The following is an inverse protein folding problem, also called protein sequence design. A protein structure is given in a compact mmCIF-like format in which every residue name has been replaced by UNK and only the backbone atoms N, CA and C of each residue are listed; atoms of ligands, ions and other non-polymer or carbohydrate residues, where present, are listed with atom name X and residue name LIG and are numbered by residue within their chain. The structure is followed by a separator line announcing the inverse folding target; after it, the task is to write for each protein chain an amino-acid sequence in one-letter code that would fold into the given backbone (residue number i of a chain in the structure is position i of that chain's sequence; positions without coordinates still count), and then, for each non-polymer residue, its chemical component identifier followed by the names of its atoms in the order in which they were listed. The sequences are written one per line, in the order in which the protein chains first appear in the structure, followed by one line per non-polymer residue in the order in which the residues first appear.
data_IF_139529247098
#
_entry.id   IF_139529247098
#
_cell.length_a   1.000
_cell.length_b   1.000
_cell.length_c   1.000
_cell.angle_alpha   90.00
_cell.angle_beta   90.00
_cell.angle_gamma   90.00
#
_symmetry.space_group_name_H-M   'P 1'
#
loop_
_entity.id
_entity.type
_entity.pdbx_description
1 polymer ?
#
# COMPACT_ATOMS: atom_id res chain seq x y z
N UNK A 1 -3.76 22.47 3.26
CA UNK A 1 -4.70 22.11 4.23
C UNK A 1 -5.82 21.81 3.01
N UNK A 2 -6.32 20.74 3.07
CA UNK A 2 -7.46 20.11 2.78
C UNK A 2 -8.93 19.93 3.76
N UNK A 3 -10.16 20.24 3.99
CA UNK A 3 -10.77 20.22 4.50
C UNK A 3 -11.74 18.56 4.55
N UNK A 4 -11.55 17.65 5.12
CA UNK A 4 -12.79 16.61 4.97
C UNK A 4 -14.02 17.32 5.35
N UNK A 5 -14.91 16.35 4.10
CA UNK A 5 -16.24 16.84 4.17
C UNK A 5 -17.23 15.41 4.77
N UNK A 6 -17.15 15.09 5.41
CA UNK A 6 -18.00 13.10 5.55
C UNK A 6 -19.06 13.65 4.85
N UNK A 7 -19.55 12.28 4.11
CA UNK A 7 -21.16 12.64 3.53
C UNK A 7 -22.06 11.62 4.47
N UNK A 8 -22.94 12.35 4.61
CA UNK A 8 -23.87 11.22 5.45
C UNK A 8 -24.67 11.15 4.32
N UNK A 9 -24.80 9.86 4.32
CA UNK A 9 -26.32 9.38 3.46
C UNK A 9 -27.57 9.05 4.54
N UNK A 10 -28.45 10.26 4.54
CA UNK A 10 -29.99 9.82 5.02
C UNK A 10 -30.35 8.54 4.68
N UNK A 11 -30.34 7.49 5.07
CA UNK A 11 -31.31 6.39 4.84
C UNK A 11 -32.40 7.12 5.60
N UNK A 12 -33.67 7.25 5.07
CA UNK A 12 -35.10 7.94 5.21
C UNK A 12 -35.76 6.32 5.15
N UNK A 13 -35.89 5.27 6.41
CA UNK A 13 -36.60 4.57 7.04
C UNK A 13 -38.25 4.89 6.58
N UNK A 14 -39.24 4.16 6.19
CA UNK A 14 -40.48 4.64 6.36
C UNK A 14 -41.30 3.60 7.47
N UNK A 15 -40.77 3.63 8.63
CA UNK A 15 -41.38 3.11 9.74
C UNK A 15 -40.93 3.32 11.11
N UNK A 16 -42.13 4.21 11.65
CA UNK A 16 -41.36 4.92 12.79
C UNK A 16 -40.54 3.50 13.64
N UNK A 17 -39.95 4.49 15.02
CA UNK A 17 -38.39 4.25 16.02
C UNK A 17 -37.57 3.26 15.01
N UNK A 18 -36.52 3.96 15.83
CA UNK A 18 -35.07 3.89 15.40
C UNK A 18 -33.70 4.04 14.59
N UNK A 19 -33.69 5.50 14.46
CA UNK A 19 -32.57 5.91 13.38
C UNK A 19 -31.46 5.30 13.59
N UNK A 20 -31.00 4.57 13.53
CA UNK A 20 -29.73 3.87 13.99
C UNK A 20 -28.97 4.34 12.77
N UNK A 21 -28.13 5.66 13.52
CA UNK A 21 -26.69 5.59 12.12
C UNK A 21 -25.66 4.45 12.57
N UNK A 22 -25.93 3.86 11.53
CA UNK A 22 -25.03 2.77 11.21
C UNK A 22 -23.37 3.93 10.51
N UNK A 23 -22.96 4.15 11.32
CA UNK A 23 -20.95 4.01 10.65
C UNK A 23 -20.82 3.07 10.15
N UNK A 24 -20.59 3.47 8.63
CA UNK A 24 -20.35 2.25 7.55
C UNK A 24 -18.70 2.33 7.90
N UNK A 25 -17.98 2.34 8.78
CA UNK A 25 -16.58 2.49 8.75
C UNK A 25 -15.68 1.51 7.73
N UNK A 26 -15.99 1.92 6.57
CA UNK A 26 -15.42 0.75 5.37
C UNK A 26 -13.81 1.49 5.54
N UNK A 27 -13.28 0.81 6.55
CA UNK A 27 -12.02 0.21 6.88
C UNK A 27 -11.22 -0.19 5.62
N UNK A 28 -11.09 0.22 4.90
CA UNK A 28 -10.78 -0.19 3.38
C UNK A 28 -9.43 0.61 4.00
N UNK A 29 -7.96 -0.29 4.56
CA UNK A 29 -6.75 0.20 5.13
C UNK A 29 -6.67 0.44 3.44
N UNK A 30 -6.17 1.70 2.96
CA UNK A 30 -5.98 2.02 1.84
C UNK A 30 -4.51 2.51 2.15
N UNK A 31 -3.58 1.23 1.36
CA UNK A 31 -2.36 0.89 1.65
C UNK A 31 -2.12 2.31 0.44
N UNK A 32 -1.95 3.36 0.88
CA UNK A 32 -0.97 4.15 -0.71
C UNK A 32 0.27 3.51 -0.44
N UNK A 33 0.10 2.66 -1.44
CA UNK A 33 1.53 2.19 -1.85
C UNK A 33 2.07 3.16 -2.88
N UNK A 34 3.02 4.42 -2.53
CA UNK A 34 3.44 4.74 -2.94
C UNK A 34 4.80 4.44 -4.25
N UNK A 35 4.68 4.92 -5.40
CA UNK A 35 5.54 4.55 -6.82
C UNK A 35 6.55 5.09 -6.70
N UNK A 36 7.65 4.83 -6.81
CA UNK A 36 9.05 5.63 -6.94
C UNK A 36 9.82 5.12 -8.13
N UNK A 37 10.92 5.96 -8.94
CA UNK A 37 11.79 5.65 -9.91
C UNK A 37 13.32 5.42 -9.17
N UNK A 38 13.46 4.36 -9.01
CA UNK A 38 14.92 3.65 -8.91
C UNK A 38 15.71 3.35 -9.77
N UNK A 39 16.75 3.95 -9.97
CA UNK A 39 18.04 3.54 -10.36
C UNK A 39 18.75 2.15 -10.36
N UNK A 40 18.77 1.01 -11.27
CA UNK A 40 19.34 -0.13 -11.02
C UNK A 40 20.28 -0.43 -9.85
N UNK A 41 21.14 0.43 -9.52
CA UNK A 41 22.53 0.26 -8.74
C UNK A 41 21.68 0.46 -7.50
N UNK A 42 20.32 1.01 -6.92
CA UNK A 42 19.72 1.03 -5.62
C UNK A 42 18.71 0.04 -5.80
N UNK A 43 18.64 -0.84 -6.88
CA UNK A 43 17.35 -2.13 -6.32
C UNK A 43 18.03 -2.74 -5.55
N UNK A 44 17.50 -3.69 -4.85
CA UNK A 44 17.50 -4.81 -3.73
C UNK A 44 16.27 -5.86 -3.85
N UNK A 45 17.14 -7.19 -3.92
CA UNK A 45 16.31 -8.13 -4.17
C UNK A 45 14.93 -7.91 -3.23
N UNK A 46 13.60 -8.59 -3.48
CA UNK A 46 12.50 -8.27 -2.51
C UNK A 46 11.66 -7.13 -2.96
N UNK A 47 12.41 -6.20 -3.80
CA UNK A 47 11.75 -4.91 -4.23
C UNK A 47 10.14 -5.63 -5.00
N UNK A 48 9.54 -4.49 -5.43
CA UNK A 48 8.37 -4.91 -6.33
C UNK A 48 8.21 -4.08 -7.19
N UNK A 49 8.03 -4.71 -8.34
CA UNK A 49 7.64 -3.72 -9.58
C UNK A 49 6.53 -3.06 -9.50
N UNK A 50 6.51 -1.70 -9.53
CA UNK A 50 4.95 -0.76 -9.45
C UNK A 50 4.73 -0.52 -11.47
N UNK A 51 5.30 -0.82 -12.31
CA UNK A 51 4.87 -0.80 -13.73
C UNK A 51 5.71 -2.11 -14.18
N UNK A 52 4.78 -2.43 -15.31
CA UNK A 52 5.25 -3.64 -16.03
C UNK A 52 6.93 -3.01 -16.95
N UNK A 53 7.63 -3.68 -17.37
CA UNK A 53 9.24 -3.18 -17.62
C UNK A 53 9.06 -3.80 -18.97
N UNK A 54 9.34 -3.41 -20.02
CA UNK A 54 9.33 -3.78 -21.62
C UNK A 54 10.65 -3.12 -22.10
N UNK A 55 11.28 -4.08 -22.97
CA UNK A 55 12.39 -4.07 -23.83
C UNK A 55 12.39 -5.06 -25.68
N UNK A 56 12.36 -3.77 -26.31
CA UNK A 56 12.57 -4.30 -27.53
C UNK A 56 11.23 -4.94 -27.92
N UNK A 57 10.22 -4.27 -27.10
CA UNK A 57 8.78 -3.95 -27.82
C UNK A 57 8.16 -5.61 -26.99
N UNK A 58 8.73 -6.30 -26.60
CA UNK A 58 8.53 -7.50 -25.63
C UNK A 58 8.29 -6.78 -23.96
N UNK A 59 7.73 -7.82 -22.87
CA UNK A 59 7.27 -7.73 -22.36
C UNK A 59 8.63 -8.43 -21.44
N UNK A 60 8.85 -8.06 -20.64
CA UNK A 60 10.25 -8.66 -19.87
C UNK A 60 9.44 -9.19 -18.38
N UNK A 61 9.23 -8.09 -17.44
CA UNK A 61 8.90 -8.17 -15.99
C UNK A 61 7.36 -7.81 -16.30
N UNK A 62 6.44 -8.63 -15.57
CA UNK A 62 4.98 -7.81 -14.86
C UNK A 62 5.21 -6.77 -13.91
N UNK A 63 4.00 -6.44 -13.96
CA UNK A 63 3.76 -5.51 -12.76
C UNK A 63 3.59 -5.95 -11.53
N UNK A 64 3.95 -5.70 -10.41
CA UNK A 64 3.75 -6.02 -8.88
C UNK A 64 4.65 -7.92 -8.86
N UNK A 65 5.78 -7.50 -9.50
CA UNK A 65 6.45 -9.36 -9.38
C UNK A 65 7.67 -8.44 -8.74
N UNK A 66 8.40 -9.27 -7.39
CA UNK A 66 9.44 -9.33 -6.56
C UNK A 66 10.87 -9.31 -7.41
N UNK A 67 11.57 -8.48 -7.41
CA UNK A 67 12.93 -8.50 -8.11
C UNK A 67 14.09 -9.56 -7.59
N UNK A 68 14.27 -10.77 -8.08
CA UNK A 68 15.29 -11.27 -7.84
C UNK A 68 17.08 -10.06 -8.09
N UNK A 69 17.39 -10.59 -7.23
CA UNK A 69 18.96 -10.74 -7.78
C UNK A 69 19.50 -10.95 -9.18
N UNK A 70 19.09 -11.95 -10.06
CA UNK A 70 19.51 -12.57 -11.03
C UNK A 70 18.93 -11.22 -12.08
N UNK A 71 17.40 -11.08 -12.02
CA UNK A 71 16.26 -9.92 -12.27
C UNK A 71 17.23 -8.69 -12.19
N UNK A 72 18.16 -8.29 -11.05
CA UNK A 72 18.53 -7.17 -11.01
C UNK A 72 19.91 -6.93 -12.14
N UNK A 73 20.42 -8.03 -12.36
CA UNK A 73 21.34 -8.69 -12.91
C UNK A 73 21.63 -8.38 -14.41
N UNK A 74 20.15 -8.55 -14.63
CA UNK A 74 20.05 -8.64 -16.33
C UNK A 74 19.32 -7.17 -16.63
N UNK A 75 18.71 -6.07 -15.69
CA UNK A 75 18.28 -4.96 -16.20
C UNK A 75 18.99 -4.34 -17.47
N UNK A 76 20.50 -4.47 -16.75
CA UNK A 76 21.46 -3.39 -17.47
C UNK A 76 21.56 -3.70 -18.92
N UNK A 77 22.02 -5.27 -19.15
CA UNK A 77 22.29 -6.15 -20.03
C UNK A 77 20.64 -5.59 -21.37
N UNK A 78 19.75 -5.60 -21.00
CA UNK A 78 18.56 -4.97 -21.60
C UNK A 78 18.29 -3.53 -21.70
N UNK A 79 19.42 -3.25 -21.05
CA UNK A 79 19.23 -1.60 -21.76
C UNK A 79 18.50 -0.89 -20.85
N UNK A 80 17.85 -1.22 -19.38
CA UNK A 80 17.13 -0.98 -18.48
C UNK A 80 17.64 -0.26 -17.47
N UNK A 81 17.95 1.08 -16.97
CA UNK A 81 18.68 1.12 -15.87
C UNK A 81 17.95 2.22 -15.14
N UNK A 82 16.39 2.33 -15.03
CA UNK A 82 15.65 2.77 -14.09
C UNK A 82 14.53 1.76 -13.56
N UNK A 83 13.64 1.51 -12.84
CA UNK A 83 12.87 0.63 -12.65
C UNK A 83 11.77 1.45 -11.62
N UNK A 84 10.05 1.23 -12.11
CA UNK A 84 9.37 1.90 -10.75
C UNK A 84 9.08 0.92 -9.97
N UNK A 85 9.20 1.17 -8.45
CA UNK A 85 9.14 0.43 -7.79
C UNK A 85 8.42 0.95 -6.73
N UNK A 86 7.25 -0.07 -5.86
CA UNK A 86 6.16 0.01 -5.37
C UNK A 86 6.64 0.49 -3.95
N UNK A 87 6.77 1.18 -2.94
CA UNK A 87 6.94 1.35 -1.54
C UNK A 87 5.76 1.62 -0.62
N UNK A 88 5.55 0.57 0.36
CA UNK A 88 5.14 0.23 1.13
C UNK A 88 5.45 1.47 2.06
N UNK A 89 4.53 3.03 2.01
CA UNK A 89 4.98 3.44 2.99
C UNK A 89 4.41 2.11 4.27
N UNK A 90 5.96 2.71 5.05
CA UNK A 90 5.09 1.38 5.94
C UNK A 90 4.30 2.63 7.52
N UNK A 91 3.10 2.10 7.08
CA UNK A 91 2.04 3.13 8.25
C UNK A 91 2.88 2.20 9.69
N UNK A 92 3.39 3.20 10.71
CA UNK A 92 4.08 2.83 11.34
C UNK A 92 2.74 2.79 12.32
N UNK A 93 2.53 1.54 12.05
CA UNK A 93 1.70 0.81 13.54
C UNK A 93 2.67 0.22 14.19
N UNK A 94 3.15 1.00 14.84
CA UNK A 94 3.36 0.30 16.43
C UNK A 94 2.05 0.23 17.03
N UNK A 95 1.99 -1.24 16.55
CA UNK A 95 1.19 -2.06 17.93
C UNK A 95 1.26 -1.78 19.09
N UNK A 96 0.42 -1.36 19.89
CA UNK A 96 -0.13 -1.17 20.89
C UNK A 96 0.12 -2.67 21.63
N UNK A 97 1.46 -3.02 21.62
CA UNK A 97 1.85 -4.12 22.45
C UNK A 97 2.29 -4.23 23.55
N UNK A 98 0.85 -4.41 24.68
CA UNK A 98 0.80 -4.75 25.67
C UNK A 98 1.44 -3.99 26.91
N UNK A 99 0.45 -3.40 27.19
CA UNK A 99 0.70 -2.83 28.91
C UNK A 99 -0.46 -3.14 29.69
N UNK A 100 -1.27 -4.12 29.61
CA UNK A 100 -1.93 -4.75 30.49
C UNK A 100 -0.81 -5.47 31.45
N UNK A 101 -0.27 -3.98 32.54
CA UNK A 101 0.63 -5.03 33.90
C UNK A 101 -0.73 -4.79 35.07
N UNK A 102 -2.02 -5.33 35.24
CA UNK A 102 -2.04 -5.79 36.07
C UNK A 102 -2.51 -4.66 37.70
N UNK A 103 -3.19 -4.38 37.59
CA UNK A 103 -3.83 -3.68 39.06
C UNK A 103 -4.10 -4.71 39.70
N UNK A 104 -3.32 -5.33 41.06
CA UNK A 104 -4.09 -6.41 41.90
C UNK A 104 -3.67 -5.50 43.65
N UNK A 105 -4.55 -5.06 44.04
CA UNK A 105 -4.88 -4.56 45.06
C UNK A 105 -4.48 -5.03 46.32
N UNK A 106 -3.31 -5.03 47.12
CA UNK A 106 -3.31 -5.92 48.72
C UNK A 106 -3.00 -5.15 49.52
#
# INVERSE_FOLDING_TARGET
MFKFVPLFVDIKSSSGKDFRQREISNSRDTEVSTMRLYNVSRLRPGMKTALPVFGYNQLLLNADVALTGETIRRLPKWGIYHVFVQEQEAGVERSAASAEATLVNI
#
